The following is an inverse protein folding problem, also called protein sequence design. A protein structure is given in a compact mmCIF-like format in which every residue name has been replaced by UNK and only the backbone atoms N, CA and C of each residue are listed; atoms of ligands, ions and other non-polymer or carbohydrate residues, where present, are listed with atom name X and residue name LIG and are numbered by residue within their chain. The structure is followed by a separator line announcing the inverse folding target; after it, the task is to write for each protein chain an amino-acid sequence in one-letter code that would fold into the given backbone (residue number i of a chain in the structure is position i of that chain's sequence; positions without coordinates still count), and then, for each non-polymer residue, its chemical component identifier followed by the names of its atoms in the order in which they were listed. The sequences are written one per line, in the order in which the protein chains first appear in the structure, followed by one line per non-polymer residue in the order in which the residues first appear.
data_IF_049488020007
#
_entry.id   IF_049488020007
#
_cell.length_a   1.000
_cell.length_b   1.000
_cell.length_c   1.000
_cell.angle_alpha   90.00
_cell.angle_beta   90.00
_cell.angle_gamma   90.00
#
_symmetry.space_group_name_H-M   'P 1'
#
loop_
_entity.id
_entity.type
_entity.pdbx_description
1 polymer ?
#
# COMPACT_ATOMS: atom_id res chain seq x y z
N UNK A 1 -46.30 16.70 45.51
CA UNK A 1 -46.27 15.93 46.91
C UNK A 1 -46.11 15.02 46.65
N UNK A 2 -45.08 13.93 47.46
CA UNK A 2 -44.19 14.34 48.69
C UNK A 2 -43.19 13.93 48.95
N UNK A 3 -42.02 13.47 48.76
CA UNK A 3 -40.59 14.18 49.76
C UNK A 3 -40.71 13.54 50.30
N UNK A 4 -39.34 13.15 50.70
CA UNK A 4 -38.47 12.60 51.79
C UNK A 4 -37.41 10.96 51.53
N UNK A 5 -35.86 11.72 50.67
CA UNK A 5 -35.12 12.37 51.73
C UNK A 5 -34.81 11.91 52.92
N UNK A 6 -33.27 11.15 52.95
CA UNK A 6 -31.96 10.52 53.87
C UNK A 6 -30.69 10.47 53.52
N UNK A 7 -29.76 11.32 54.09
CA UNK A 7 -27.99 11.08 53.34
C UNK A 7 -27.97 9.61 54.37
N UNK A 8 -26.33 9.50 53.95
CA UNK A 8 -24.90 10.21 53.62
C UNK A 8 -24.01 9.55 53.85
N UNK A 9 -22.70 9.55 53.33
CA UNK A 9 -21.96 10.61 52.92
C UNK A 9 -20.36 10.23 52.13
N UNK A 10 -19.07 10.16 51.90
CA UNK A 10 -18.86 12.15 51.84
C UNK A 10 -17.52 11.84 51.71
N UNK A 11 -17.16 12.23 51.12
CA UNK A 11 -15.19 12.93 51.06
C UNK A 11 -14.82 13.59 49.82
N UNK A 12 -13.79 14.69 50.30
CA UNK A 12 -14.05 15.70 49.06
C UNK A 12 -12.31 16.19 49.26
N UNK A 13 -11.58 16.30 48.23
CA UNK A 13 -10.39 17.41 47.64
C UNK A 13 -9.34 17.65 49.23
N UNK A 14 -8.13 18.15 48.58
CA UNK A 14 -7.50 18.76 49.25
C UNK A 14 -6.13 19.14 48.18
N UNK A 15 -5.47 20.74 48.20
CA UNK A 15 -4.45 21.08 46.99
C UNK A 15 -3.69 21.70 47.36
N UNK A 16 -2.19 21.66 47.20
CA UNK A 16 -1.40 22.66 47.23
C UNK A 16 -0.66 23.05 48.78
N UNK A 17 0.75 23.31 49.56
CA UNK A 17 0.85 24.70 48.47
C UNK A 17 2.60 24.61 47.90
N UNK A 18 2.85 25.43 47.80
CA UNK A 18 3.95 25.90 47.39
C UNK A 18 4.95 27.33 48.29
N UNK A 19 6.34 27.22 48.59
CA UNK A 19 7.34 28.31 48.94
C UNK A 19 8.76 27.64 48.80
N UNK A 20 9.29 28.95 47.90
CA UNK A 20 10.54 30.15 48.90
C UNK A 20 11.62 29.13 49.76
N UNK A 21 12.59 29.78 49.40
CA UNK A 21 13.39 31.40 49.17
C UNK A 21 15.11 31.56 47.96
N UNK A 22 15.40 32.06 47.99
CA UNK A 22 16.98 32.21 47.47
C UNK A 22 18.11 32.70 48.63
N UNK A 23 19.15 32.16 48.30
CA UNK A 23 20.54 32.78 48.79
C UNK A 23 21.65 32.24 47.76
N UNK A 24 22.23 33.84 47.82
CA UNK A 24 23.59 33.93 46.89
C UNK A 24 24.99 33.41 47.44
N UNK A 25 26.14 33.04 46.55
CA UNK A 25 27.22 33.21 46.89
C UNK A 25 28.35 33.01 45.66
N UNK A 26 29.36 34.11 45.57
CA UNK A 26 30.43 33.86 44.27
C UNK A 26 31.44 33.81 45.22
N UNK A 27 32.51 33.41 44.58
CA UNK A 27 34.25 33.41 44.63
C UNK A 27 34.93 33.33 43.69
N UNK A 28 35.94 34.01 43.00
CA UNK A 28 36.74 34.14 42.18
C UNK A 28 37.89 33.70 42.38
N UNK A 29 38.67 32.96 41.37
CA UNK A 29 39.84 31.81 41.09
C UNK A 29 40.35 31.02 40.41
N UNK A 30 41.30 31.61 39.57
CA UNK A 30 42.55 31.67 38.55
C UNK A 30 42.55 30.98 37.29
N UNK A 31 42.98 31.24 36.62
CA UNK A 31 43.21 30.21 35.10
C UNK A 31 43.89 29.33 35.12
N UNK A 32 44.12 28.19 34.72
CA UNK A 32 45.48 27.42 34.40
C UNK A 32 45.13 26.78 32.81
N UNK A 33 45.83 26.78 32.09
CA UNK A 33 45.89 26.33 30.61
C UNK A 33 46.11 24.68 30.71
N UNK A 34 45.73 24.44 29.78
CA UNK A 34 46.18 22.71 29.34
C UNK A 34 45.05 21.97 28.35
N UNK A 35 44.95 22.52 27.56
CA UNK A 35 44.17 21.82 26.34
C UNK A 35 44.71 20.97 25.86
N UNK A 36 44.54 19.32 26.43
CA UNK A 36 45.29 18.41 25.28
C UNK A 36 43.49 18.11 24.34
N UNK A 37 44.04 18.43 23.11
CA UNK A 37 43.12 18.47 21.92
C UNK A 37 42.95 16.65 21.98
N UNK A 38 41.63 16.04 22.70
CA UNK A 38 40.58 14.98 21.90
C UNK A 38 40.29 15.29 20.74
N UNK A 39 40.22 14.43 19.33
CA UNK A 39 39.47 15.21 18.36
C UNK A 39 37.47 15.28 18.78
N UNK A 40 36.96 15.84 18.39
CA UNK A 40 35.58 15.89 18.84
C UNK A 40 35.01 15.28 17.79
N UNK A 41 33.95 14.04 18.66
CA UNK A 41 33.13 13.29 17.91
C UNK A 41 32.29 14.41 17.40
N UNK A 42 31.67 14.58 15.98
CA UNK A 42 31.20 14.98 15.04
C UNK A 42 30.44 14.45 15.44
N UNK A 43 28.82 15.40 15.79
CA UNK A 43 27.37 14.85 15.68
C UNK A 43 27.15 14.54 14.61
N UNK A 44 26.92 13.64 13.48
CA UNK A 44 26.56 12.98 12.58
C UNK A 44 25.61 13.30 12.28
N UNK A 45 24.36 13.52 12.93
CA UNK A 45 23.27 14.11 13.02
C UNK A 45 22.18 14.56 11.84
N UNK A 46 23.24 15.49 11.79
CA UNK A 46 23.05 16.72 10.82
C UNK A 46 23.05 16.35 9.15
N UNK A 47 24.02 16.08 9.40
CA UNK A 47 24.68 15.71 7.56
C UNK A 47 24.00 14.97 7.06
N UNK A 48 23.01 15.71 5.59
CA UNK A 48 22.29 15.48 4.73
C UNK A 48 23.20 15.26 3.38
N UNK A 49 22.29 14.01 2.80
CA UNK A 49 22.29 14.08 1.32
C UNK A 49 22.22 15.30 0.35
N UNK A 50 23.38 15.04 -0.80
CA UNK A 50 23.08 16.24 -1.53
C UNK A 50 22.15 16.27 -2.00
N UNK A 51 21.16 16.96 -2.86
CA UNK A 51 20.16 17.02 -3.58
C UNK A 51 20.89 16.21 -4.88
N UNK A 52 21.71 16.92 -5.26
CA UNK A 52 22.38 16.75 -7.05
C UNK A 52 23.44 15.86 -6.72
N UNK A 53 24.04 14.51 -7.62
CA UNK A 53 24.83 13.56 -7.41
C UNK A 53 26.27 14.73 -7.53
N UNK A 54 27.51 14.18 -6.93
CA UNK A 54 29.00 14.78 -7.31
C UNK A 54 29.15 13.71 -8.69
N UNK A 55 29.02 13.93 -9.96
CA UNK A 55 29.69 13.24 -11.31
C UNK A 55 31.18 13.45 -11.23
N UNK A 56 32.01 13.99 -10.91
CA UNK A 56 33.32 13.76 -11.19
C UNK A 56 34.30 12.65 -9.83
N UNK A 57 33.20 12.45 -8.24
CA UNK A 57 33.27 11.13 -7.75
C UNK A 57 33.41 9.84 -8.41
N UNK A 58 34.80 9.37 -8.15
CA UNK A 58 34.83 7.90 -8.09
C UNK A 58 34.18 7.23 -6.76
N UNK A 59 32.95 6.39 -6.97
CA UNK A 59 32.52 5.81 -5.61
C UNK A 59 33.46 4.93 -5.50
N UNK A 60 33.64 4.23 -4.22
CA UNK A 60 34.60 3.11 -3.91
C UNK A 60 33.57 2.03 -4.28
N UNK A 61 34.07 0.79 -4.32
CA UNK A 61 33.98 -0.67 -4.79
C UNK A 61 33.32 -0.89 -2.93
N UNK A 62 32.15 -1.92 -3.05
CA UNK A 62 31.29 -2.30 -1.75
C UNK A 62 31.25 -3.92 -1.60
N UNK A 63 31.78 -4.23 -2.76
CA UNK A 63 31.69 -5.92 -3.02
C UNK A 63 32.25 -7.01 -2.02
N UNK A 64 33.01 -6.73 -1.59
CA UNK A 64 33.55 -7.35 -0.36
C UNK A 64 33.26 -7.19 0.89
N UNK A 65 32.83 -6.27 1.46
CA UNK A 65 31.53 -6.52 2.14
C UNK A 65 30.61 -7.24 2.37
N UNK A 66 30.44 -7.72 3.94
CA UNK A 66 28.70 -8.41 4.34
C UNK A 66 27.86 -7.19 4.62
N UNK A 67 27.40 -6.68 4.08
CA UNK A 67 26.68 -5.26 3.86
C UNK A 67 24.92 -5.77 4.15
N UNK A 68 24.14 -4.82 4.95
CA UNK A 68 22.58 -5.24 5.14
C UNK A 68 21.97 -4.67 3.80
N UNK A 69 22.41 -4.26 2.94
CA UNK A 69 21.43 -3.44 1.53
C UNK A 69 22.62 -3.50 0.44
N UNK A 70 22.42 -3.82 -0.60
CA UNK A 70 23.52 -4.04 -2.42
C UNK A 70 24.26 -3.26 -2.05
N UNK A 71 25.64 -3.98 -2.17
CA UNK A 71 26.72 -2.93 -2.62
C UNK A 71 26.22 -1.94 -3.61
N UNK A 72 25.44 -2.53 -4.65
CA UNK A 72 25.05 -1.09 -5.46
C UNK A 72 24.45 0.19 -5.58
N UNK A 73 23.90 0.15 -4.20
CA UNK A 73 23.36 1.11 -3.54
C UNK A 73 24.06 1.63 -2.86
N UNK A 74 25.21 1.03 -1.98
CA UNK A 74 26.26 2.18 -1.30
C UNK A 74 27.51 2.76 -2.48
N UNK A 75 27.71 1.92 -3.65
CA UNK A 75 28.10 2.49 -4.57
C UNK A 75 27.41 4.34 -5.42
N UNK A 76 25.74 4.27 -5.37
CA UNK A 76 25.22 5.10 -6.06
C UNK A 76 24.95 5.83 -5.04
N UNK A 77 25.07 6.06 -3.87
CA UNK A 77 24.26 6.82 -2.74
C UNK A 77 25.88 7.45 -1.94
N UNK A 78 27.19 6.93 -2.31
CA UNK A 78 28.58 7.47 -1.96
C UNK A 78 28.51 9.28 -2.83
N UNK A 79 28.15 9.01 -4.07
CA UNK A 79 28.06 10.09 -4.92
C UNK A 79 27.28 11.34 -4.54
N UNK A 80 26.18 11.02 -3.50
CA UNK A 80 25.68 12.25 -2.52
C UNK A 80 25.94 12.36 -1.20
N UNK A 81 26.39 11.70 -0.99
CA UNK A 81 27.79 12.20 0.46
C UNK A 81 28.07 13.89 0.37
N UNK A 82 27.96 14.22 1.59
CA UNK A 82 28.53 15.80 1.21
C UNK A 82 30.00 15.81 1.16
N UNK A 83 30.57 17.35 1.11
CA UNK A 83 32.28 16.42 0.76
C UNK A 83 32.58 16.44 1.65
N UNK A 84 32.35 16.76 3.24
CA UNK A 84 32.69 16.35 4.95
C UNK A 84 33.00 14.87 4.53
N UNK A 85 31.92 14.27 3.95
CA UNK A 85 32.17 12.44 4.60
C UNK A 85 32.91 11.73 2.91
N UNK A 86 32.56 12.16 1.90
CA UNK A 86 33.12 12.01 0.36
C UNK A 86 35.07 11.70 0.57
N UNK A 87 35.49 12.20 1.40
CA UNK A 87 37.09 12.36 1.77
C UNK A 87 37.08 11.20 2.53
N UNK A 88 36.37 10.44 3.58
CA UNK A 88 36.30 10.23 4.77
C UNK A 88 36.87 8.52 4.28
N UNK A 89 37.16 7.72 5.14
CA UNK A 89 37.58 6.41 4.95
C UNK A 89 36.34 4.91 4.87
N UNK A 90 36.68 4.57 3.89
CA UNK A 90 35.42 3.24 2.98
C UNK A 90 34.62 3.10 4.76
N UNK A 91 35.07 2.52 4.95
CA UNK A 91 34.26 2.10 6.41
C UNK A 91 33.14 3.60 6.99
N UNK A 92 33.71 4.22 7.45
CA UNK A 92 32.79 5.25 7.93
C UNK A 92 31.71 6.04 6.91
N UNK A 93 31.90 5.86 5.50
CA UNK A 93 31.33 6.49 4.65
C UNK A 93 30.18 5.31 4.34
N UNK A 94 30.88 3.85 4.57
CA UNK A 94 29.28 2.53 4.90
C UNK A 94 28.25 2.99 6.30
N UNK A 95 28.93 3.36 7.24
CA UNK A 95 28.14 3.64 8.99
C UNK A 95 27.00 4.41 8.55
N UNK A 96 28.05 5.66 7.88
CA UNK A 96 26.87 6.85 7.83
C UNK A 96 25.51 6.44 6.44
N UNK A 97 25.86 5.85 5.53
CA UNK A 97 25.10 5.80 4.11
C UNK A 97 24.57 4.37 4.99
N UNK A 98 24.61 3.51 5.76
CA UNK A 98 23.60 2.42 6.56
C UNK A 98 22.68 3.75 7.46
N UNK A 99 23.75 4.19 8.44
CA UNK A 99 22.19 5.09 9.24
C UNK A 99 21.60 5.70 8.25
N UNK A 100 21.70 6.06 7.12
CA UNK A 100 20.40 7.13 6.22
C UNK A 100 19.56 6.17 5.78
N UNK A 101 20.09 4.65 5.12
CA UNK A 101 19.37 3.69 4.91
C UNK A 101 18.40 3.00 5.36
N UNK A 102 19.01 3.14 7.00
CA UNK A 102 18.19 2.25 7.96
C UNK A 102 17.09 3.21 8.60
N UNK A 103 17.48 4.97 8.29
CA UNK A 103 15.58 5.54 8.53
C UNK A 103 15.01 5.36 7.48
N UNK A 104 15.15 5.39 6.38
CA UNK A 104 14.33 5.06 5.24
C UNK A 104 13.71 3.31 5.31
N UNK A 105 14.53 2.24 5.63
CA UNK A 105 14.05 0.99 5.29
C UNK A 105 14.58 0.49 6.97
N UNK A 106 13.98 0.34 7.52
CA UNK A 106 14.00 0.11 8.73
C UNK A 106 14.11 -1.79 8.93
N UNK A 107 14.99 -2.94 9.77
CA UNK A 107 14.93 -3.86 10.09
C UNK A 107 13.62 -4.62 9.98
N UNK A 108 12.99 -4.16 10.57
CA UNK A 108 11.84 -4.68 10.85
C UNK A 108 10.29 -5.12 9.33
N UNK A 109 10.90 -3.74 8.76
CA UNK A 109 10.38 -3.72 7.41
C UNK A 109 10.87 -4.44 6.62
N UNK A 110 12.09 -4.70 5.86
CA UNK A 110 13.18 -5.43 5.86
C UNK A 110 13.00 -7.18 5.47
N UNK A 111 12.70 -6.91 7.21
CA UNK A 111 12.49 -8.48 7.46
C UNK A 111 11.03 -9.06 7.01
N UNK A 112 9.99 -8.02 7.15
CA UNK A 112 8.52 -8.19 6.46
C UNK A 112 8.63 -8.41 4.93
N UNK A 113 9.40 -7.63 4.42
CA UNK A 113 9.30 -8.04 2.60
C UNK A 113 10.09 -8.93 2.38
N UNK A 114 11.21 -9.25 3.13
CA UNK A 114 11.85 -10.58 2.23
C UNK A 114 10.68 -12.29 3.05
N UNK A 115 10.43 -11.93 4.33
CA UNK A 115 9.74 -12.93 4.52
C UNK A 115 7.89 -13.40 3.83
N UNK A 116 7.81 -11.84 2.82
CA UNK A 116 7.01 -11.89 2.12
C UNK A 116 7.19 -12.66 1.00
N UNK A 117 8.12 -12.32 0.36
CA UNK A 117 8.98 -12.75 -1.11
C UNK A 117 9.45 -14.06 -0.99
N UNK A 118 9.72 -15.17 0.44
CA UNK A 118 9.66 -16.73 0.94
C UNK A 118 8.23 -17.29 0.89
N UNK A 119 6.89 -16.31 1.59
CA UNK A 119 6.14 -17.39 1.36
C UNK A 119 5.63 -17.19 0.07
N UNK A 120 5.44 -16.29 -0.86
CA UNK A 120 5.34 -16.15 -2.32
C UNK A 120 6.12 -17.43 -3.32
N UNK A 121 7.45 -17.00 -3.05
CA UNK A 121 7.93 -18.23 -3.58
C UNK A 121 7.52 -19.70 -3.42
N UNK A 122 7.78 -20.10 -2.14
CA UNK A 122 6.83 -21.36 -1.30
C UNK A 122 5.42 -21.80 -2.44
N UNK A 123 4.30 -20.34 -2.30
CA UNK A 123 3.20 -21.08 -3.51
C UNK A 123 4.05 -21.17 -5.01
N UNK A 124 4.55 -20.46 -5.83
CA UNK A 124 5.24 -20.34 -6.90
C UNK A 124 5.84 -21.64 -7.04
N UNK A 125 6.54 -22.47 -6.37
CA UNK A 125 7.14 -23.65 -5.89
C UNK A 125 6.03 -24.69 -6.07
N UNK A 126 5.19 -24.82 -5.37
CA UNK A 126 3.71 -25.62 -4.78
C UNK A 126 2.80 -26.07 -5.29
N UNK A 127 2.14 -24.95 -5.91
CA UNK A 127 0.90 -24.46 -6.49
C UNK A 127 1.19 -25.06 -7.88
N UNK A 128 0.20 -25.49 -8.54
CA UNK A 128 0.37 -26.09 -10.15
C UNK A 128 -1.34 -25.65 -10.87
N UNK A 129 -0.37 -24.26 -11.41
CA UNK A 129 -1.83 -23.46 -12.32
C UNK A 129 -2.68 -24.53 -13.23
N UNK A 130 -4.16 -24.30 -12.78
CA UNK A 130 -4.94 -24.87 -13.72
C UNK A 130 -5.00 -23.84 -14.72
N UNK A 131 -5.28 -23.09 -14.88
CA UNK A 131 -5.36 -22.19 -16.39
C UNK A 131 -4.17 -21.42 -16.83
N UNK A 132 -3.28 -21.94 -16.95
CA UNK A 132 -1.91 -21.22 -16.96
C UNK A 132 -2.23 -20.27 -18.16
N UNK A 133 -2.96 -20.06 -19.50
CA UNK A 133 -3.78 -18.92 -19.91
C UNK A 133 -3.73 -17.83 -19.12
N UNK A 134 -4.13 -17.60 -18.08
CA UNK A 134 -4.47 -16.80 -17.40
C UNK A 134 -3.29 -15.57 -17.11
N UNK A 135 -2.10 -16.33 -17.04
CA UNK A 135 -0.90 -15.63 -16.58
C UNK A 135 -0.06 -15.66 -17.55
N UNK A 136 -0.61 -15.18 -18.75
CA UNK A 136 -0.55 -14.47 -20.30
C UNK A 136 -1.21 -13.61 -20.48
N UNK A 137 -1.46 -12.20 -20.38
CA UNK A 137 -2.16 -11.33 -20.93
C UNK A 137 -2.29 -11.37 -22.44
N UNK A 138 -3.53 -12.16 -22.73
CA UNK A 138 -3.98 -11.94 -24.15
C UNK A 138 -5.36 -11.39 -24.64
N UNK A 139 -5.03 -10.23 -25.08
CA UNK A 139 -6.27 -8.91 -25.01
C UNK A 139 -7.22 -9.66 -25.97
N UNK A 140 -7.43 -9.97 -26.83
CA UNK A 140 -8.46 -10.60 -27.50
C UNK A 140 -9.33 -11.81 -26.80
N UNK A 141 -8.70 -12.82 -25.63
CA UNK A 141 -9.32 -13.63 -24.94
C UNK A 141 -9.97 -13.31 -23.39
N UNK A 142 -8.92 -12.10 -22.64
CA UNK A 142 -8.79 -11.09 -21.56
C UNK A 142 -10.50 -10.48 -21.54
N UNK A 143 -10.56 -8.93 -23.17
CA UNK A 143 -11.68 -8.20 -23.15
C UNK A 143 -12.25 -8.53 -24.14
N UNK A 144 -13.29 -7.54 -23.78
CA UNK A 144 -14.61 -7.23 -24.79
C UNK A 144 -14.29 -6.54 -26.00
N UNK A 145 -15.12 -7.00 -27.16
CA UNK A 145 -14.34 -5.89 -28.20
C UNK A 145 -14.75 -4.73 -28.28
N UNK A 146 -15.93 -4.15 -27.86
CA UNK A 146 -16.26 -2.50 -27.93
C UNK A 146 -14.73 -2.18 -26.76
N UNK A 147 -14.58 -2.76 -25.54
CA UNK A 147 -13.18 -2.35 -24.84
C UNK A 147 -11.73 -2.34 -25.58
N UNK A 148 -11.48 -3.04 -26.54
CA UNK A 148 -10.18 -2.84 -27.02
C UNK A 148 -10.10 -2.20 -28.01
N UNK A 149 -11.24 -1.77 -28.99
CA UNK A 149 -11.80 -0.97 -29.67
C UNK A 149 -11.47 0.45 -28.90
N UNK A 150 -11.83 1.01 -27.84
CA UNK A 150 -12.05 2.30 -27.24
C UNK A 150 -10.84 2.64 -26.97
N UNK A 151 -9.79 1.23 -26.33
CA UNK A 151 -8.35 1.18 -25.54
C UNK A 151 -7.57 1.63 -27.06
N UNK A 152 -7.71 1.07 -27.98
CA UNK A 152 -7.03 1.29 -29.34
C UNK A 152 -7.31 2.57 -29.83
N UNK A 153 -8.85 3.79 -30.00
CA UNK A 153 -8.96 4.88 -30.15
C UNK A 153 -8.62 5.83 -29.44
N UNK A 154 -7.97 5.43 -28.03
CA UNK A 154 -7.13 6.21 -26.78
C UNK A 154 -7.56 7.45 -26.77
N UNK A 155 -8.99 7.90 -27.02
CA UNK A 155 -9.68 9.50 -26.38
C UNK A 155 -11.20 9.14 -25.54
N UNK A 156 -11.05 10.23 -25.11
CA UNK A 156 -12.03 10.36 -23.86
C UNK A 156 -13.44 9.96 -24.91
N UNK A 157 -13.79 10.59 -25.70
CA UNK A 157 -14.93 9.86 -26.30
C UNK A 157 -14.74 8.57 -26.79
N UNK A 158 -14.16 8.09 -27.11
CA UNK A 158 -14.21 6.49 -27.28
C UNK A 158 -14.15 5.76 -25.94
N UNK A 159 -13.78 6.12 -24.65
CA UNK A 159 -14.06 5.88 -23.67
C UNK A 159 -15.39 6.21 -22.73
N UNK A 160 -15.73 7.06 -23.38
CA UNK A 160 -16.87 7.74 -22.67
C UNK A 160 -18.26 6.75 -23.44
N UNK A 161 -18.40 6.46 -24.54
CA UNK A 161 -18.60 5.34 -25.83
C UNK A 161 -19.10 4.24 -25.05
N UNK A 162 -18.20 3.62 -24.30
CA UNK A 162 -18.52 2.59 -23.79
C UNK A 162 -18.58 2.52 -21.98
N UNK A 163 -18.63 3.50 -21.59
CA UNK A 163 -19.00 3.94 -20.06
C UNK A 163 -20.39 4.71 -19.44
N UNK A 164 -20.63 4.17 -18.43
CA UNK A 164 -21.70 5.60 -17.72
C UNK A 164 -21.27 6.06 -16.72
N UNK A 165 -21.70 6.95 -16.01
CA UNK A 165 -21.40 7.77 -14.58
C UNK A 165 -22.34 7.64 -13.89
N UNK A 166 -22.88 6.70 -13.29
CA UNK A 166 -23.64 6.73 -12.50
C UNK A 166 -23.78 7.97 -10.68
N UNK A 167 -22.42 8.22 -10.80
CA UNK A 167 -21.76 9.03 -9.79
C UNK A 167 -21.08 9.73 -10.49
N UNK A 168 -20.37 11.32 -10.07
CA UNK A 168 -19.35 12.04 -10.25
C UNK A 168 -18.14 10.67 -9.85
N UNK A 169 -17.19 10.58 -10.78
CA UNK A 169 -16.34 9.81 -11.06
C UNK A 169 -15.94 8.85 -10.44
N UNK A 170 -17.60 7.68 -10.44
CA UNK A 170 -18.01 6.78 -10.61
C UNK A 170 -18.10 5.66 -11.69
N UNK A 171 -17.17 5.35 -12.59
CA UNK A 171 -17.73 4.78 -13.50
C UNK A 171 -18.28 3.08 -13.65
N UNK A 172 -18.32 3.19 -14.18
CA UNK A 172 -19.27 1.69 -15.09
C UNK A 172 -19.05 0.99 -16.42
N UNK A 173 -18.68 -0.27 -16.73
CA UNK A 173 -18.63 -0.79 -18.15
C UNK A 173 -18.38 -1.86 -18.41
N UNK A 174 -18.99 -2.70 -19.42
CA UNK A 174 -18.71 -4.04 -19.72
C UNK A 174 -16.63 -4.18 -20.40
N UNK A 175 -15.91 -5.04 -19.78
CA UNK A 175 -14.44 -4.75 -19.81
C UNK A 175 -13.91 -6.48 -20.33
N UNK A 176 -14.43 -7.55 -19.45
CA UNK A 176 -13.83 -8.70 -19.52
C UNK A 176 -14.80 -9.71 -20.43
N UNK A 177 -14.56 -10.83 -21.17
CA UNK A 177 -14.89 -11.64 -21.57
C UNK A 177 -15.15 -12.63 -20.20
N UNK A 178 -16.80 -12.62 -20.53
CA UNK A 178 -17.04 -14.10 -19.68
C UNK A 178 -16.72 -15.30 -18.87
N UNK A 179 -15.78 -15.85 -20.64
CA UNK A 179 -14.81 -17.06 -20.09
C UNK A 179 -14.08 -16.56 -19.52
N UNK A 180 -13.30 -15.23 -19.40
CA UNK A 180 -12.12 -14.81 -18.56
C UNK A 180 -12.35 -15.12 -17.29
N UNK A 181 -13.10 -14.03 -17.06
CA UNK A 181 -14.38 -14.67 -15.64
C UNK A 181 -14.07 -15.84 -15.24
N UNK A 182 -15.05 -16.93 -16.07
CA UNK A 182 -14.61 -18.12 -15.48
C UNK A 182 -13.80 -19.02 -15.46
N UNK A 183 -12.59 -18.57 -16.43
CA UNK A 183 -11.14 -19.01 -15.89
C UNK A 183 -10.94 -19.01 -14.67
N UNK A 184 -10.75 -17.84 -14.44
CA UNK A 184 -10.22 -17.09 -13.20
C UNK A 184 -10.97 -17.80 -11.92
N UNK A 185 -11.94 -17.75 -11.94
CA UNK A 185 -12.66 -18.33 -10.58
C UNK A 185 -12.53 -19.37 -10.47
N UNK A 186 -12.18 -20.74 -11.60
CA UNK A 186 -11.87 -21.96 -11.32
C UNK A 186 -10.09 -22.01 -10.74
N UNK A 187 -9.90 -21.14 -11.18
CA UNK A 187 -7.80 -21.10 -11.07
C UNK A 187 -7.72 -20.48 -9.67
N UNK A 188 -8.93 -19.86 -9.10
CA UNK A 188 -9.00 -19.37 -7.40
C UNK A 188 -9.85 -20.60 -7.08
N UNK A 189 -10.67 -20.91 -6.93
CA UNK A 189 -11.39 -22.20 -6.57
C UNK A 189 -10.09 -23.49 -6.31
N UNK A 190 -9.32 -23.71 -7.36
CA UNK A 190 -8.42 -24.66 -7.59
C UNK A 190 -7.12 -24.04 -6.37
N UNK A 191 -6.36 -23.17 -6.04
CA UNK A 191 -5.70 -22.69 -5.45
C UNK A 191 -6.44 -23.15 -4.01
N UNK A 192 -7.45 -22.06 -3.92
CA UNK A 192 -8.27 -22.62 -2.38
C UNK A 192 -8.22 -23.97 -1.97
N UNK A 193 -8.35 -25.16 -2.91
CA UNK A 193 -8.39 -26.05 -2.81
C UNK A 193 -7.08 -26.80 -2.54
N UNK A 194 -5.99 -26.55 -3.14
CA UNK A 194 -4.59 -26.82 -2.91
C UNK A 194 -4.42 -26.07 -1.69
N UNK A 195 -4.70 -25.15 -0.80
CA UNK A 195 -4.44 -24.33 0.24
C UNK A 195 -4.83 -25.44 1.13
N UNK A 196 -6.37 -25.96 1.10
CA UNK A 196 -6.87 -26.56 2.03
C UNK A 196 -6.25 -28.03 1.89
N UNK A 197 -6.22 -28.56 0.94
CA UNK A 197 -4.70 -29.59 0.91
C UNK A 197 -4.12 -30.20 1.40
N UNK A 198 -2.75 -28.64 1.40
CA UNK A 198 -1.66 -28.83 1.45
C UNK A 198 -1.60 -27.98 3.00
N UNK A 199 -2.54 -27.89 3.44
CA UNK A 199 -2.60 -27.18 4.92
C UNK A 199 -1.67 -26.01 4.91
N UNK A 200 -1.98 -25.84 3.75
CA UNK A 200 -1.12 -24.11 3.75
C UNK A 200 -1.34 -22.61 4.39
N UNK A 201 -0.29 -21.75 4.87
CA UNK A 201 -1.48 -20.87 5.58
C UNK A 201 -1.16 -19.85 4.36
N UNK A 202 -2.28 -19.17 3.61
CA UNK A 202 -2.10 -17.77 3.00
C UNK A 202 -2.63 -16.83 3.62
N UNK A 203 -2.21 -15.84 3.49
CA UNK A 203 -2.11 -14.44 3.72
C UNK A 203 -3.67 -14.38 2.95
N UNK A 204 -4.61 -12.76 3.91
CA UNK A 204 -5.93 -13.10 3.73
C UNK A 204 -5.36 -11.52 2.59
N UNK A 205 -6.93 -11.31 1.75
CA UNK A 205 -7.25 -10.10 0.91
C UNK A 205 -6.73 -8.69 1.59
N UNK A 206 -7.28 -8.37 2.60
CA UNK A 206 -7.55 -7.63 3.41
C UNK A 206 -7.55 -7.83 4.52
N UNK A 207 -7.52 -6.55 5.88
CA UNK A 207 -8.16 -6.87 6.89
C UNK A 207 -9.36 -6.93 7.56
N UNK A 208 -10.18 -7.47 6.99
CA UNK A 208 -11.57 -6.91 6.83
C UNK A 208 -12.42 -8.21 5.88
N UNK A 209 -11.67 -8.89 5.29
CA UNK A 209 -12.37 -10.15 4.64
C UNK A 209 -11.61 -11.73 5.07
N UNK A 210 -12.19 -12.21 5.33
CA UNK A 210 -11.75 -13.66 5.67
C UNK A 210 -11.62 -14.92 4.72
N UNK A 211 -12.28 -14.69 3.67
CA UNK A 211 -12.46 -15.57 2.25
C UNK A 211 -11.96 -14.81 0.94
N UNK A 212 -11.19 -15.56 0.03
CA UNK A 212 -10.56 -15.34 -0.78
C UNK A 212 -9.04 -15.32 -1.02
N UNK A 213 -8.42 -14.69 -2.02
CA UNK A 213 -6.77 -14.68 -1.67
C UNK A 213 -6.43 -13.62 -3.11
N UNK A 214 -5.25 -13.36 -2.47
CA UNK A 214 -4.38 -12.17 -3.00
C UNK A 214 -3.73 -13.06 -4.73
N UNK A 215 -4.24 -12.25 -5.89
CA UNK A 215 -3.71 -12.79 -7.21
C UNK A 215 -1.90 -12.76 -7.24
N UNK A 216 -1.24 -11.57 -6.90
CA UNK A 216 -0.02 -12.17 -6.49
C UNK A 216 0.64 -13.05 -5.64
N UNK A 217 0.36 -13.94 -5.02
CA UNK A 217 0.58 -15.25 -3.88
C UNK A 217 0.99 -15.88 -5.10
N UNK A 218 0.13 -16.09 -5.84
CA UNK A 218 -0.15 -17.35 -6.86
C UNK A 218 0.26 -17.30 -8.46
N UNK A 219 0.97 -15.87 -8.41
CA UNK A 219 1.87 -15.51 -9.47
C UNK A 219 1.14 -14.52 -10.47
N UNK A 220 0.15 -13.93 -10.51
CA UNK A 220 -0.57 -13.37 -11.70
C UNK A 220 0.43 -11.73 -11.59
N UNK A 221 0.67 -11.47 -10.94
CA UNK A 221 1.44 -10.13 -10.85
C UNK A 221 1.54 -9.57 -12.73
N UNK A 222 2.79 -10.39 -12.65
CA UNK A 222 3.21 -9.66 -14.40
C UNK A 222 1.46 -9.72 -15.49
N UNK A 223 0.90 -10.47 -14.91
CA UNK A 223 -0.43 -10.17 -16.07
C UNK A 223 -1.19 -9.05 -15.08
N UNK A 224 -1.14 -8.92 -13.98
CA UNK A 224 -2.49 -7.68 -13.30
C UNK A 224 -1.10 -6.39 -13.66
N UNK A 225 0.18 -6.16 -13.79
CA UNK A 225 1.19 -5.43 -14.59
C UNK A 225 0.26 -4.47 -15.61
N UNK A 226 0.60 -5.76 -16.62
CA UNK A 226 0.51 -5.94 -18.03
C UNK A 226 -1.15 -4.94 -18.71
N UNK A 227 -2.09 -5.28 -17.36
CA UNK A 227 -3.45 -4.94 -17.12
C UNK A 227 -3.52 -3.64 -16.66
N UNK A 228 -3.02 -3.04 -15.80
CA UNK A 228 -2.74 -1.86 -15.09
C UNK A 228 -2.09 -1.19 -16.58
N UNK A 229 -0.66 -1.30 -16.77
CA UNK A 229 -0.25 -0.81 -17.54
C UNK A 229 -0.71 -0.16 -19.34
N UNK A 230 -1.54 -1.62 -19.29
CA UNK A 230 -1.84 -1.33 -21.41
C UNK A 230 -3.35 -1.12 -21.09
N UNK A 231 -4.05 -1.10 -20.11
CA UNK A 231 -5.59 -1.30 -20.29
C UNK A 231 -6.23 0.15 -19.50
N UNK A 232 -5.82 0.07 -17.66
CA UNK A 232 -6.62 0.54 -16.85
C UNK A 232 -5.78 2.14 -16.72
N UNK A 233 -4.68 2.51 -17.22
CA UNK A 233 -3.42 3.67 -16.67
C UNK A 233 -3.79 4.82 -18.16
N UNK A 234 -4.43 3.92 -19.14
CA UNK A 234 -5.49 5.09 -20.18
C UNK A 234 -6.31 5.54 -20.04
N UNK A 235 -7.35 4.89 -19.33
CA UNK A 235 -8.74 5.31 -18.55
C UNK A 235 -8.22 6.38 -17.37
N UNK A 236 -7.54 6.31 -16.58
CA UNK A 236 -7.24 6.61 -15.22
C UNK A 236 -6.49 8.08 -16.03
N UNK A 237 -5.49 8.07 -16.66
CA UNK A 237 -5.35 9.73 -17.09
C UNK A 237 -6.09 10.13 -17.53
N UNK A 238 -7.17 9.85 -17.94
CA UNK A 238 -8.37 10.83 -18.65
C UNK A 238 -9.21 10.94 -17.63
N UNK A 239 -9.72 10.62 -16.99
CA UNK A 239 -11.30 11.01 -15.84
C UNK A 239 -10.83 10.77 -14.40
N UNK A 240 -8.90 10.54 -13.83
CA UNK A 240 -8.47 10.37 -12.74
C UNK A 240 -7.16 10.79 -12.52
N UNK A 241 -7.36 12.17 -13.40
CA UNK A 241 -6.04 13.30 -13.65
C UNK A 241 -5.53 14.03 -12.83
N UNK A 242 -6.19 14.21 -11.43
CA UNK A 242 -6.15 15.23 -10.61
C UNK A 242 -5.50 14.04 -9.28
N UNK A 243 -5.76 12.55 -9.46
CA UNK A 243 -5.07 11.78 -8.45
C UNK A 243 -4.11 11.06 -9.53
N UNK A 244 -3.40 11.79 -10.47
CA UNK A 244 -2.11 10.95 -10.98
C UNK A 244 -2.33 9.91 -12.24
N UNK A 245 -3.75 9.63 -12.27
CA UNK A 245 -4.11 8.59 -13.09
C UNK A 245 -3.52 7.89 -14.27
N UNK A 246 -1.87 8.93 -14.55
CA UNK A 246 -1.20 8.29 -15.85
C UNK A 246 0.49 8.17 -15.03
N UNK A 247 0.61 8.29 -13.57
CA UNK A 247 1.57 7.33 -13.60
C UNK A 247 1.38 6.68 -11.80
N UNK A 248 0.22 6.18 -11.88
CA UNK A 248 -0.36 4.88 -11.01
C UNK A 248 0.95 3.45 -11.79
N UNK A 249 1.52 3.29 -10.48
CA UNK A 249 3.04 2.42 -10.91
C UNK A 249 3.04 1.28 -10.58
N UNK A 250 2.14 0.90 -9.49
CA UNK A 250 1.67 -0.78 -8.46
C UNK A 250 0.44 -0.98 -8.37
N UNK A 251 -0.11 -2.35 -8.15
CA UNK A 251 -1.17 -2.41 -7.62
C UNK A 251 -0.85 -3.35 -6.58
N UNK A 252 -2.26 -3.56 -5.91
CA UNK A 252 -2.81 -5.09 -5.08
C UNK A 252 -4.22 -5.37 -5.32
N UNK A 253 -4.02 -6.42 -6.15
CA UNK A 253 -5.47 -7.27 -7.34
C UNK A 253 -5.49 -8.63 -6.29
N UNK A 254 -6.64 -8.54 -5.65
CA UNK A 254 -7.03 -9.70 -4.89
C UNK A 254 -8.78 -9.97 -5.52
N UNK A 255 -9.57 -11.27 -5.05
CA UNK A 255 -10.59 -11.61 -4.84
C UNK A 255 -11.02 -12.04 -3.47
N UNK A 256 -12.35 -10.90 -3.51
CA UNK A 256 -13.44 -11.10 -2.09
C UNK A 256 -14.39 -12.56 -2.20
N UNK A 257 -14.81 -13.26 -1.26
CA UNK A 257 -15.92 -13.86 -1.32
C UNK A 257 -17.09 -13.44 -0.29
N UNK A 258 -18.44 -13.54 -0.65
CA UNK A 258 -19.47 -12.97 0.15
C UNK A 258 -20.52 -14.39 -0.31
N UNK A 259 -21.36 -14.60 1.10
CA UNK A 259 -22.22 -15.36 1.11
C UNK A 259 -22.93 -15.90 2.32
N UNK A 260 -24.25 -16.52 2.82
CA UNK A 260 -24.22 -17.22 3.75
C UNK A 260 -23.45 -18.29 5.11
N UNK A 261 -22.20 -18.54 3.93
CA UNK A 261 -21.40 -19.28 5.05
C UNK A 261 -20.02 -18.73 5.06
N UNK A 262 -19.36 -17.33 4.52
CA UNK A 262 -18.82 -16.80 3.99
C UNK A 262 -18.65 -15.37 4.92
N UNK A 263 -18.17 -13.56 4.52
CA UNK A 263 -18.40 -12.87 4.72
C UNK A 263 -19.33 -12.61 4.04
N UNK A 264 -20.54 -11.32 5.14
CA UNK A 264 -21.58 -11.17 4.43
C UNK A 264 -22.08 -9.24 3.76
N UNK A 265 -20.67 -8.90 4.82
CA UNK A 265 -21.03 -7.43 4.37
C UNK A 265 -19.72 -7.06 4.52
N UNK A 266 -19.52 -5.40 3.98
CA UNK A 266 -18.38 -5.13 4.34
C UNK A 266 -18.33 -3.43 4.74
N UNK A 267 -18.47 -3.36 6.11
CA UNK A 267 -18.53 -1.65 6.42
C UNK A 267 -17.72 -0.46 5.87
N UNK A 268 -18.27 0.03 6.09
CA UNK A 268 -17.74 1.62 4.96
C UNK A 268 -16.44 2.04 5.28
N UNK A 269 -15.66 2.29 4.34
CA UNK A 269 -14.20 2.13 4.61
C UNK A 269 -14.09 3.00 3.37
N UNK A 270 -12.45 3.69 2.61
CA UNK A 270 -11.73 4.37 2.20
C UNK A 270 -10.56 2.94 1.76
N UNK A 271 -10.30 2.76 0.34
CA UNK A 271 -9.62 2.10 -0.04
C UNK A 271 -8.01 2.85 0.02
N UNK A 272 -6.90 1.97 0.45
CA UNK A 272 -5.86 2.19 0.16
C UNK A 272 -5.63 2.50 -1.36
N UNK A 273 -5.76 3.69 -2.21
CA UNK A 273 -5.38 3.46 -3.42
C UNK A 273 -6.06 4.98 -4.26
N UNK A 274 -5.55 5.31 -4.95
CA UNK A 274 -5.62 6.17 -5.77
C UNK A 274 -6.98 6.46 -6.82
N UNK A 275 -6.72 4.89 -7.33
CA UNK A 275 -7.85 4.35 -8.17
C UNK A 275 -8.39 2.93 -7.84
N UNK A 276 -9.63 2.48 -7.44
CA UNK A 276 -9.95 1.26 -7.48
C UNK A 276 -11.03 0.32 -8.73
N UNK A 277 -10.41 -0.33 -9.24
CA UNK A 277 -11.47 -1.26 -9.96
C UNK A 277 -11.47 -2.33 -9.59
N UNK A 278 -13.15 -2.04 -9.20
CA UNK A 278 -13.74 -3.38 -9.06
C UNK A 278 -14.70 -4.32 -9.89
N UNK A 279 -14.58 -5.32 -10.05
CA UNK A 279 -14.69 -5.88 -10.62
C UNK A 279 -15.84 -7.56 -10.65
N UNK A 280 -16.98 -7.20 -10.87
CA UNK A 280 -17.94 -8.79 -10.64
C UNK A 280 -17.54 -9.65 -11.42
N UNK A 281 -17.18 -10.99 -10.40
CA UNK A 281 -16.77 -12.29 -11.71
C UNK A 281 -18.22 -13.28 -10.60
N UNK A 282 -19.11 -12.90 -9.92
CA UNK A 282 -20.38 -13.88 -10.03
C UNK A 282 -21.08 -13.19 -10.96
N UNK A 283 -21.12 -14.71 -11.56
CA UNK A 283 -22.34 -15.56 -12.83
C UNK A 283 -23.84 -15.17 -11.79
N UNK A 284 -23.93 -15.36 -10.94
CA UNK A 284 -25.12 -15.26 -9.81
C UNK A 284 -24.68 -14.83 -8.61
N UNK A 285 -25.47 -13.75 -7.92
CA UNK A 285 -25.80 -13.26 -7.05
C UNK A 285 -26.94 -12.54 -5.99
N UNK A 286 -27.36 -12.65 -4.75
CA UNK A 286 -28.62 -12.12 -4.21
C UNK A 286 -28.52 -11.11 -3.21
N UNK A 287 -28.37 -9.47 -3.34
CA UNK A 287 -27.73 -8.73 -2.47
C UNK A 287 -26.44 -7.66 -4.14
N UNK A 288 -25.43 -7.74 -2.79
CA UNK A 288 -24.41 -7.09 -3.55
C UNK A 288 -24.31 -5.78 -4.05
N UNK A 289 -24.92 -5.38 -2.93
CA UNK A 289 -25.02 -3.37 -3.58
C UNK A 289 -24.21 -2.57 -2.96
N UNK A 290 -23.74 -2.12 -4.26
CA UNK A 290 -22.52 -1.24 -3.55
C UNK A 290 -22.12 0.58 -3.29
N UNK A 291 -22.70 0.55 -2.25
CA UNK A 291 -22.81 1.96 -1.39
C UNK A 291 -21.66 2.72 -1.63
N UNK A 292 -22.01 4.22 -2.34
CA UNK A 292 -20.71 5.35 -2.34
C UNK A 292 -21.17 6.61 -1.36
N UNK A 293 -20.36 6.88 -0.84
CA UNK A 293 -20.91 8.29 0.62
C UNK A 293 -20.03 9.50 0.19
N UNK A 294 -20.04 9.81 -1.52
CA UNK A 294 -19.08 10.71 -1.51
C UNK A 294 -17.72 10.26 -1.67
N UNK A 295 -16.68 11.16 -2.47
CA UNK A 295 -15.09 11.75 -2.27
C UNK A 295 -14.99 12.20 -0.82
N UNK A 296 -13.73 11.87 -0.23
CA UNK A 296 -13.40 11.87 1.15
C UNK A 296 -11.89 12.94 1.46
N UNK A 297 -11.98 13.77 1.83
CA UNK A 297 -10.39 14.80 1.54
C UNK A 297 -9.65 14.14 3.01
N UNK A 298 -8.67 13.68 3.27
CA UNK A 298 -7.52 13.81 4.05
C UNK A 298 -8.33 14.27 5.91
N UNK A 299 -8.79 15.45 5.73
CA UNK A 299 -8.86 16.52 7.11
C UNK A 299 -10.19 14.90 7.81
N UNK A 300 -11.00 14.61 6.85
CA UNK A 300 -12.06 13.74 7.37
C UNK A 300 -12.53 12.47 6.94
N UNK A 301 -10.90 11.50 6.30
CA UNK A 301 -11.43 10.34 6.07
C UNK A 301 -11.67 9.60 6.81
N UNK A 302 -11.46 9.81 8.28
CA UNK A 302 -11.45 9.37 9.38
C UNK A 302 -13.20 9.45 10.30
N UNK A 303 -13.49 10.55 9.84
CA UNK A 303 -14.89 11.52 10.19
C UNK A 303 -16.35 10.35 10.28
N UNK A 304 -18.00 10.91 10.46
CA UNK A 304 -19.24 10.57 10.35
C UNK A 304 -19.38 11.00 9.03
N UNK A 305 -19.87 10.16 8.04
CA UNK A 305 -20.63 10.40 6.83
C UNK A 305 -21.88 11.43 6.74
N UNK A 306 -21.82 12.39 5.59
CA UNK A 306 -23.11 13.01 5.60
C UNK A 306 -24.13 11.86 4.46
N UNK A 307 -25.10 12.68 4.58
CA UNK A 307 -26.37 12.24 4.17
C UNK A 307 -26.66 11.82 2.89
N UNK A 308 -25.55 12.07 1.49
CA UNK A 308 -25.66 11.52 0.38
C UNK A 308 -24.91 10.12 0.50
N UNK A 309 -26.03 9.37 -0.56
CA UNK A 309 -25.79 7.76 -0.72
C UNK A 309 -25.69 7.74 -2.54
N UNK A 310 -25.09 6.83 -2.98
CA UNK A 310 -25.09 6.35 -4.01
C UNK A 310 -25.10 4.89 -3.73
N UNK A 311 -26.76 4.30 -4.71
CA UNK A 311 -26.30 3.16 -4.25
C UNK A 311 -26.31 2.19 -6.35
N UNK A 312 -25.34 1.53 -6.14
CA UNK A 312 -25.22 0.50 -7.61
C UNK A 312 -25.45 -1.09 -7.33
N UNK A 313 -27.17 -1.48 -7.74
CA UNK A 313 -27.38 -2.35 -7.59
C UNK A 313 -26.69 -3.63 -8.60
N UNK A 314 -25.24 -4.48 -8.50
CA UNK A 314 -25.31 -5.48 -9.33
C UNK A 314 -26.03 -6.19 -9.31
N UNK A 315 -26.96 -6.44 -10.75
CA UNK A 315 -28.23 -7.12 -10.44
C UNK A 315 -27.88 -8.57 -11.34
N UNK A 316 -27.47 -9.59 -10.90
CA UNK A 316 -27.45 -11.10 -10.95
C UNK A 316 -27.02 -12.01 -10.09
N UNK A 317 -28.17 -13.31 -9.63
CA UNK A 317 -28.68 -13.80 -8.47
C UNK A 317 -27.88 -14.44 -7.53
N UNK A 318 -27.41 -16.13 -7.39
CA UNK A 318 -26.29 -16.35 -6.39
C UNK A 318 -25.03 -16.84 -5.42
N UNK A 319 -24.04 -16.21 -6.28
CA UNK A 319 -22.82 -16.23 -4.87
C UNK A 319 -21.94 -15.19 -5.52
N UNK A 320 -21.67 -13.64 -4.65
CA UNK A 320 -20.49 -12.53 -5.15
C UNK A 320 -19.01 -13.08 -5.05
N UNK A 321 -18.34 -12.76 -6.11
CA UNK A 321 -16.71 -13.04 -6.00
C UNK A 321 -16.44 -11.48 -6.63
N UNK A 322 -15.72 -10.80 -6.34
CA UNK A 322 -14.98 -9.24 -7.04
C UNK A 322 -13.37 -9.37 -6.96
N UNK A 323 -12.85 -8.95 -8.34
CA UNK A 323 -11.42 -8.61 -8.22
C UNK A 323 -11.50 -7.45 -7.62
N UNK A 324 -11.03 -6.87 -6.60
CA UNK A 324 -10.39 -5.27 -6.38
C UNK A 324 -9.13 -5.27 -6.66
N UNK A 325 -8.90 -4.12 -7.52
CA UNK A 325 -7.30 -4.20 -8.03
C UNK A 325 -7.43 -2.50 -7.81
N UNK A 326 -6.27 -2.48 -6.55
CA UNK A 326 -6.13 -0.91 -5.34
C UNK A 326 -5.02 -0.61 -6.17
N UNK A 327 -5.00 0.26 -7.00
CA UNK A 327 -4.27 0.94 -7.47
C UNK A 327 -3.22 2.39 -7.08
N UNK A 328 -1.56 2.15 -7.08
CA UNK A 328 -0.93 3.17 -6.64
C UNK A 328 0.43 3.94 -7.10
N UNK A 329 0.42 5.15 -6.90
CA UNK A 329 1.31 5.69 -7.38
C UNK A 329 2.54 5.43 -6.79
#
# INVERSE_FOLDING_TARGET
MSSGQGESGGRQEGQLPASGSVVTGGGNGVVFSGESIRPAVVSLSNQRLRLNPNKEHKPDTYDDLQLDFSPSIFSSLERYLPPSMLGMPRDDKVKFMREILLKYLPHGERNRVQKHREYRQKIISSYQPLHRELYTMHPATTFVPSFLKAISDNTEESFRSIMSEPSPGVFTFEMLQPRFCELLLAEVENFEKWVNDAKFRIMRPNTMNRYGAVLDDFGLETMLDKFMEGFIRPISRVFFSEVGGSTLDSHHGFIVEYGNNRDVDLGFHVDDSEVTLNVCLGKQFSGGELFFRGTRCDKHVNTGTQSETTQLDLLMEGFWKEILCSLFL
#
